data_IF_310801755804
#
_entry.id   IF_310801755804
#
_cell.length_a   1.000
_cell.length_b   1.000
_cell.length_c   1.000
_cell.angle_alpha   90.00
_cell.angle_beta   90.00
_cell.angle_gamma   90.00
#
_symmetry.space_group_name_H-M   'P 1'
#
loop_
_entity.id
_entity.type
_entity.pdbx_description
1 polymer ?
#
# COMPACT_ATOMS: atom_id res chain seq x y z
N UNK A 1 -7.44 5.35 -15.78
CA UNK A 1 -6.02 5.42 -15.24
C UNK A 1 -6.61 4.44 -13.87
N UNK A 2 -5.70 3.01 -13.95
CA UNK A 2 -5.73 2.08 -13.13
C UNK A 2 -4.87 1.02 -12.78
N UNK A 3 -4.59 1.32 -11.46
CA UNK A 3 -3.16 -0.20 -11.31
C UNK A 3 -3.49 -1.00 -10.13
N UNK A 4 -2.80 -2.04 -10.46
CA UNK A 4 -2.88 -3.11 -9.01
C UNK A 4 -1.38 -4.03 -8.85
N UNK A 5 -0.56 -3.64 -7.92
CA UNK A 5 0.33 -3.98 -7.59
C UNK A 5 0.49 -4.85 -6.23
N UNK A 6 1.57 -6.37 -6.42
CA UNK A 6 1.75 -6.99 -5.61
C UNK A 6 3.02 -7.21 -5.20
N UNK A 7 3.20 -7.63 -3.68
CA UNK A 7 4.65 -7.81 -3.19
C UNK A 7 4.42 -8.78 -2.48
N UNK A 8 5.20 -10.15 -3.59
CA UNK A 8 5.51 -10.99 -3.72
C UNK A 8 6.84 -11.98 -3.01
N UNK A 9 7.85 -10.69 -2.82
CA UNK A 9 9.34 -11.57 -2.51
C UNK A 9 9.11 -12.43 -1.47
N UNK A 10 10.28 -13.49 -1.25
CA UNK A 10 10.02 -14.65 0.00
C UNK A 10 9.54 -15.80 -0.45
N UNK A 11 9.54 -15.94 -1.76
CA UNK A 11 8.67 -16.99 -2.04
C UNK A 11 8.63 -18.71 -1.79
N UNK A 12 9.60 -18.26 -0.59
CA UNK A 12 9.39 -19.56 0.34
C UNK A 12 9.41 -19.05 1.64
N UNK A 13 8.16 -18.85 1.82
CA UNK A 13 7.64 -18.77 3.48
C UNK A 13 7.24 -17.53 3.33
N UNK A 14 7.95 -16.30 4.14
CA UNK A 14 7.82 -14.97 4.28
C UNK A 14 8.59 -13.90 4.15
N UNK A 15 8.57 -12.93 3.60
CA UNK A 15 9.59 -11.64 4.01
C UNK A 15 9.25 -10.88 4.60
N UNK A 16 10.23 -10.34 5.91
CA UNK A 16 9.91 -9.18 6.48
C UNK A 16 9.88 -7.98 5.79
N UNK A 17 9.11 -7.16 5.68
CA UNK A 17 8.92 -5.79 5.07
C UNK A 17 9.10 -4.56 6.16
N UNK A 18 9.69 -3.44 5.71
CA UNK A 18 9.41 -2.04 6.80
C UNK A 18 10.05 -1.02 5.93
N UNK A 19 9.81 0.17 6.26
CA UNK A 19 10.42 1.16 5.37
C UNK A 19 9.61 1.38 4.21
N UNK A 20 9.82 1.86 3.04
CA UNK A 20 8.95 2.53 1.95
C UNK A 20 8.80 0.65 1.08
N UNK A 21 7.33 0.89 1.41
CA UNK A 21 6.67 -0.05 0.22
C UNK A 21 7.12 -0.15 -1.03
N UNK A 22 7.45 -1.16 -1.73
CA UNK A 22 7.93 -1.43 -3.00
C UNK A 22 7.11 -2.85 -3.64
N UNK A 23 6.81 -2.79 -4.89
CA UNK A 23 5.96 -3.90 -5.15
C UNK A 23 7.00 -4.33 -6.15
N UNK A 24 6.95 -5.95 -6.63
CA UNK A 24 7.74 -6.43 -7.58
C UNK A 24 6.93 -7.00 -8.39
N UNK A 25 5.45 -7.00 -8.33
CA UNK A 25 4.34 -7.55 -9.28
C UNK A 25 3.82 -6.49 -9.69
N UNK A 26 3.68 -5.60 -11.11
CA UNK A 26 2.52 -4.64 -11.03
C UNK A 26 1.39 -5.72 -12.54
N UNK A 27 0.63 -5.48 -11.81
CA UNK A 27 -0.60 -6.43 -12.79
C UNK A 27 -1.10 -5.83 -14.18
N UNK A 28 -1.63 -5.00 -13.29
CA UNK A 28 -2.18 -3.64 -13.78
C UNK A 28 -1.78 -2.33 -13.58
N UNK A 29 -1.44 -1.03 -15.25
CA UNK A 29 -0.70 -0.34 -14.56
C UNK A 29 -1.19 0.51 -16.27
N UNK A 30 -2.75 0.63 -16.51
CA UNK A 30 -3.47 1.57 -17.11
C UNK A 30 -2.85 3.47 -16.95
N UNK A 31 -2.48 3.83 -17.65
CA UNK A 31 -2.31 5.12 -17.44
C UNK A 31 -0.47 5.50 -17.28
N UNK A 32 -0.14 4.33 -16.47
CA UNK A 32 1.56 4.10 -16.57
C UNK A 32 1.17 5.05 -15.36
N UNK A 33 0.68 5.18 -14.04
CA UNK A 33 0.78 6.24 -13.02
C UNK A 33 1.66 5.57 -11.93
N UNK A 34 1.71 4.00 -12.04
CA UNK A 34 2.52 3.65 -10.91
C UNK A 34 3.95 2.28 -11.21
N UNK A 35 5.06 3.14 -10.23
CA UNK A 35 6.20 2.67 -10.76
C UNK A 35 6.27 0.96 -9.14
N UNK A 36 6.47 0.19 -9.44
CA UNK A 36 6.41 -0.94 -8.28
C UNK A 36 7.95 -0.84 -7.74
N UNK A 37 9.00 -0.17 -8.67
CA UNK A 37 10.57 -0.62 -7.95
C UNK A 37 10.48 0.59 -6.74
N UNK A 38 9.89 2.13 -6.80
CA UNK A 38 9.87 2.75 -5.91
C UNK A 38 8.33 2.94 -4.92
N UNK A 39 7.14 2.12 -5.21
CA UNK A 39 6.45 2.30 -4.89
C UNK A 39 5.42 3.29 -4.85
N UNK A 40 5.24 3.91 -5.96
CA UNK A 40 5.24 5.76 -5.78
C UNK A 40 4.07 5.83 -6.61
N UNK A 41 2.98 6.22 -6.88
CA UNK A 41 1.77 6.35 -7.47
C UNK A 41 1.53 7.64 -7.90
N UNK A 42 1.88 8.49 -8.78
CA UNK A 42 1.98 9.46 -9.39
C UNK A 42 0.71 9.97 -10.25
N UNK A 43 -0.34 10.90 -9.96
CA UNK A 43 -1.64 10.86 -10.70
C UNK A 43 -1.41 11.33 -12.67
N UNK A 44 -2.02 10.75 -13.12
CA UNK A 44 -1.54 11.04 -14.16
C UNK A 44 -2.40 12.46 -14.72
N UNK A 45 -3.67 12.04 -14.37
CA UNK A 45 -4.87 13.41 -14.24
C UNK A 45 -5.10 13.60 -13.00
N UNK A 46 -5.63 15.06 -12.68
CA UNK A 46 -6.50 15.63 -12.05
C UNK A 46 -7.71 14.97 -11.50
N UNK A 47 -8.07 14.83 -10.50
CA UNK A 47 -9.33 13.64 -10.12
C UNK A 47 -9.64 12.77 -8.96
N UNK A 48 -10.65 12.15 -9.10
CA UNK A 48 -11.29 11.80 -7.94
C UNK A 48 -10.56 10.31 -7.95
N UNK A 49 -9.62 9.71 -6.87
CA UNK A 49 -8.83 8.49 -7.14
C UNK A 49 -9.59 7.61 -5.62
N UNK A 50 -9.97 6.41 -6.12
CA UNK A 50 -10.38 5.07 -5.38
C UNK A 50 -8.91 4.70 -4.59
N UNK A 51 -8.42 4.29 -3.63
CA UNK A 51 -6.78 3.62 -3.39
C UNK A 51 -7.42 2.67 -2.44
N UNK A 52 -6.48 1.09 -2.25
CA UNK A 52 -6.57 0.22 -0.94
C UNK A 52 -5.36 -0.50 -0.80
N UNK A 53 -5.18 -0.46 0.40
CA UNK A 53 -4.09 -1.12 0.38
C UNK A 53 -4.34 -2.65 1.76
N UNK A 54 -3.75 -3.97 1.33
CA UNK A 54 -3.95 -4.79 2.05
C UNK A 54 -3.00 -5.76 2.60
N UNK A 55 -2.61 -6.29 3.34
CA UNK A 55 -1.27 -6.86 3.71
C UNK A 55 -1.44 -7.40 5.24
N UNK A 56 -0.52 -8.73 5.39
CA UNK A 56 -0.87 -8.98 6.78
C UNK A 56 0.69 -8.50 7.67
N UNK A 57 -0.27 -8.06 8.81
CA UNK A 57 1.13 -7.37 9.78
C UNK A 57 1.56 -8.76 10.51
N UNK A 58 2.59 -8.14 11.23
CA UNK A 58 3.86 -9.05 11.95
C UNK A 58 3.09 -8.79 13.60
N UNK A 59 1.80 -8.40 13.66
CA UNK A 59 1.43 -8.22 15.09
C UNK A 59 1.78 -8.64 16.40
N UNK A 60 1.36 -10.48 16.02
CA UNK A 60 1.83 -11.38 17.29
C UNK A 60 3.15 -10.86 17.76
N UNK A 61 4.18 -10.66 17.21
CA UNK A 61 5.73 -10.08 17.45
C UNK A 61 5.75 -8.33 18.42
N UNK A 62 4.69 -7.64 17.36
CA UNK A 62 4.90 -6.17 18.30
C UNK A 62 3.93 -5.80 17.98
N UNK A 63 3.49 -4.49 19.28
CA UNK A 63 1.91 -4.15 19.56
C UNK A 63 1.02 -4.17 18.43
N UNK A 64 1.25 -3.25 17.64
CA UNK A 64 0.78 -2.92 16.14
C UNK A 64 1.37 -2.85 15.15
N UNK A 65 1.41 -2.82 13.65
CA UNK A 65 1.25 -2.42 12.62
C UNK A 65 1.12 -0.93 12.06
N UNK A 66 1.70 -0.07 11.70
CA UNK A 66 1.29 1.27 10.80
C UNK A 66 2.14 1.69 9.88
N UNK A 67 0.50 1.41 9.35
CA UNK A 67 1.56 1.92 7.70
C UNK A 67 1.17 3.50 7.40
N UNK A 68 1.78 4.57 6.87
CA UNK A 68 1.99 5.94 7.00
C UNK A 68 1.50 6.01 5.35
N UNK A 69 0.52 6.96 4.74
CA UNK A 69 0.19 7.54 3.49
C UNK A 69 1.12 8.63 3.82
N UNK A 70 1.89 8.49 2.68
CA UNK A 70 2.89 9.91 2.25
C UNK A 70 2.10 10.99 0.94
N UNK A 71 1.97 12.00 0.73
CA UNK A 71 1.17 12.45 -0.41
C UNK A 71 2.65 13.76 -0.54
N UNK A 72 3.12 13.56 -1.27
CA UNK A 72 4.13 14.30 -2.00
C UNK A 72 5.24 14.91 -1.10
N UNK A 73 5.88 13.69 -0.51
CA UNK A 73 6.71 13.76 0.65
C UNK A 73 6.26 13.45 2.19
N UNK A 74 5.07 14.37 2.30
CA UNK A 74 3.98 14.57 3.67
C UNK A 74 2.84 13.59 4.18
N UNK A 75 3.35 13.27 5.10
CA UNK A 75 2.55 11.78 6.14
C UNK A 75 1.02 12.71 6.59
N UNK A 76 0.26 11.99 5.30
CA UNK A 76 -1.31 12.87 5.74
C UNK A 76 -1.83 11.53 6.20
N UNK A 77 -2.32 10.51 6.64
CA UNK A 77 -2.97 9.46 7.53
C UNK A 77 -2.05 7.82 8.07
N UNK A 78 -2.58 7.52 8.82
CA UNK A 78 -1.98 6.57 9.16
C UNK A 78 -2.97 4.92 8.73
N UNK A 79 -2.80 3.61 8.49
CA UNK A 79 -3.39 2.72 8.32
C UNK A 79 -3.20 1.51 9.36
N UNK A 80 -3.64 1.70 10.49
CA UNK A 80 -3.36 0.65 11.03
C UNK A 80 -4.30 -0.58 11.65
N UNK A 81 -3.60 -1.63 12.29
CA UNK A 81 -4.55 -2.72 12.70
C UNK A 81 -5.11 -2.51 13.92
N UNK A 82 -4.79 -2.00 14.40
CA UNK A 82 -5.49 -1.73 16.26
C UNK A 82 -5.49 -2.78 16.71
N UNK A 83 -3.93 -3.17 16.83
CA UNK A 83 -3.85 -4.86 17.27
C UNK A 83 -4.04 -5.07 18.78
N UNK A 84 -4.72 -6.23 18.83
CA UNK A 84 -4.48 -6.74 20.13
C UNK A 84 -3.76 -7.84 20.24
N UNK A 85 -2.78 -7.83 21.41
CA UNK A 85 -1.60 -8.64 21.90
C UNK A 85 -1.19 -10.17 22.28
N UNK A 86 -2.70 -10.11 22.19
CA UNK A 86 -2.90 -11.73 22.25
C UNK A 86 -3.78 -12.58 20.84
N UNK A 87 -2.94 -11.73 19.74
CA UNK A 87 -3.38 -12.34 18.59
C UNK A 87 -2.32 -13.18 18.12
N UNK A 88 -2.39 -14.46 18.06
CA UNK A 88 -1.08 -15.46 17.70
C UNK A 88 -0.54 -15.36 16.56
N UNK A 89 -1.44 -15.42 15.43
CA UNK A 89 -1.64 -15.28 14.22
C UNK A 89 -1.33 -14.11 12.77
N UNK A 90 -0.71 -13.03 14.36
CA UNK A 90 -1.49 -11.94 13.28
C UNK A 90 -2.02 -11.29 12.66
N UNK A 91 -2.53 -10.04 11.76
CA UNK A 91 -3.49 -9.67 11.69
C UNK A 91 -3.42 -9.29 9.47
N UNK A 92 -4.83 -9.27 9.56
CA UNK A 92 -4.51 -8.48 8.27
C UNK A 92 -4.70 -6.55 8.73
N UNK A 93 -4.27 -5.89 8.04
CA UNK A 93 -4.29 -4.60 8.06
C UNK A 93 -4.42 -4.17 6.17
N UNK A 94 -5.69 -3.60 6.24
CA UNK A 94 -6.24 -3.13 4.93
C UNK A 94 -6.89 -2.06 5.29
N UNK A 95 -7.44 -0.89 4.25
CA UNK A 95 -7.83 0.41 4.16
C UNK A 95 -8.28 0.57 2.87
N UNK A 96 -9.34 0.62 2.54
CA UNK A 96 -9.69 1.85 0.82
C UNK A 96 -10.06 3.12 1.27
N UNK A 97 -9.91 4.03 0.68
CA UNK A 97 -9.93 5.32 0.74
C UNK A 97 -10.10 6.10 -0.39
N UNK A 98 -10.92 7.18 -0.67
CA UNK A 98 -11.47 8.08 -1.64
C UNK A 98 -10.87 9.49 -1.16
N UNK A 99 -9.83 9.99 -2.47
CA UNK A 99 -8.83 11.32 -2.20
C UNK A 99 -8.87 12.24 -3.33
N UNK A 100 -9.29 13.55 -3.31
CA UNK A 100 -8.59 14.40 -4.20
C UNK A 100 -7.10 14.27 -4.67
N UNK A 101 -6.74 14.38 -6.04
CA UNK A 101 -5.18 14.27 -6.52
C UNK A 101 -5.53 15.25 -7.65
N UNK A 102 -4.18 16.30 -7.63
CA UNK A 102 -4.00 17.21 -8.73
C UNK A 102 -2.94 16.25 -9.90
N UNK A 103 -3.37 16.33 -11.35
CA UNK A 103 -2.02 15.47 -11.80
C UNK A 103 -0.64 15.82 -11.32
N UNK A 104 -0.02 14.74 -11.10
CA UNK A 104 1.18 14.73 -10.51
C UNK A 104 1.69 14.72 -9.47
N UNK A 105 0.54 14.77 -8.45
CA UNK A 105 0.44 14.39 -7.06
C UNK A 105 0.80 13.21 -7.04
N UNK A 106 2.08 12.97 -5.66
CA UNK A 106 2.20 11.27 -5.75
C UNK A 106 2.09 11.09 -3.98
N UNK A 107 1.87 9.72 -4.39
CA UNK A 107 1.30 8.97 -3.07
C UNK A 107 2.43 7.53 -2.52
N UNK A 108 2.94 7.69 -1.62
CA UNK A 108 3.52 6.26 -1.13
C UNK A 108 3.28 6.19 0.00
N UNK A 109 3.11 4.69 0.40
CA UNK A 109 3.50 3.89 1.35
C UNK A 109 4.77 3.30 2.30
N UNK A 110 4.50 3.44 3.84
CA UNK A 110 5.74 3.52 4.69
C UNK A 110 5.16 2.51 5.88
N UNK A 111 5.95 1.55 6.14
CA UNK A 111 5.66 1.06 6.71
C UNK A 111 6.88 1.00 7.90
N UNK A 112 6.08 1.78 9.55
CA UNK A 112 6.74 1.87 10.34
C UNK A 112 7.43 0.45 11.29
N UNK A 113 6.62 -0.84 10.94
CA UNK A 113 6.83 -1.61 11.77
C UNK A 113 6.86 -3.22 10.64
N UNK A 114 6.86 -4.09 10.78
CA UNK A 114 7.13 -4.91 9.99
C UNK A 114 5.89 -5.70 9.54
N UNK A 115 5.68 -6.18 8.29
CA UNK A 115 4.95 -6.56 7.42
C UNK A 115 5.08 -7.88 6.92
N UNK A 116 4.53 -9.08 6.74
CA UNK A 116 4.69 -10.09 6.20
C UNK A 116 3.84 -9.96 4.73
N UNK A 117 4.82 -10.69 3.70
CA UNK A 117 4.86 -10.68 2.43
C UNK A 117 4.76 -11.96 1.92
N UNK A 118 4.00 -13.02 2.03
CA UNK A 118 3.79 -14.09 1.45
C UNK A 118 3.36 -14.00 -0.05
N UNK A 119 4.35 -15.18 -1.21
CA UNK A 119 3.78 -15.55 -2.27
C UNK A 119 2.14 -15.80 -2.58
N UNK A 120 1.40 -16.76 -1.51
CA UNK A 120 -0.10 -16.28 -1.82
C UNK A 120 -0.57 -15.55 -0.95
N UNK A 121 0.50 -14.81 -0.27
CA UNK A 121 -0.57 -13.90 0.19
C UNK A 121 0.04 -12.34 0.43
N UNK A 122 -0.15 -11.68 -0.67
CA UNK A 122 0.84 -10.58 -1.00
C UNK A 122 0.52 -9.59 -0.58
N UNK A 123 1.57 -8.43 -0.09
CA UNK A 123 0.57 -6.86 -0.07
C UNK A 123 0.03 -6.14 -1.43
N UNK A 124 -0.88 -5.85 -1.38
CA UNK A 124 -1.29 -5.11 -2.50
C UNK A 124 -1.38 -3.73 -1.98
N UNK A 125 -1.25 -3.07 -3.44
CA UNK A 125 -1.51 -1.53 -3.09
C UNK A 125 -2.38 -1.42 -4.81
N UNK A 126 -3.72 -0.37 -4.63
CA UNK A 126 -4.59 -0.69 -6.05
C UNK A 126 -4.94 0.97 -5.80
N UNK A 127 -4.88 1.35 -7.18
CA UNK A 127 -5.47 2.56 -7.17
C UNK A 127 -6.64 2.89 -8.72
N UNK A 128 -7.45 3.51 -9.15
CA UNK A 128 -8.48 3.58 -9.59
C UNK A 128 -8.31 5.19 -9.81
N UNK A 129 -8.94 5.82 -10.53
CA UNK A 129 -9.63 7.04 -10.93
C UNK A 129 -11.11 6.87 -11.55
N UNK A 130 -11.98 7.53 -10.60
CA UNK A 130 -13.16 7.11 -10.37
C UNK A 130 -13.79 8.30 -10.96
N UNK A 131 -13.28 9.63 -11.08
CA UNK A 131 -14.03 10.62 -11.68
C UNK A 131 -13.06 12.09 -11.72
N UNK A 132 -12.85 12.28 -13.55
CA UNK A 132 -11.60 13.36 -14.03
C UNK A 132 -12.44 14.67 -13.58
N UNK A 133 -11.15 15.80 -13.23
CA UNK A 133 -11.58 17.10 -13.01
C UNK A 133 -10.46 17.81 -13.73
N UNK A 134 -11.30 18.76 -14.27
CA UNK A 134 -10.55 19.85 -14.90
C UNK A 134 -9.92 21.07 -14.59
#
# INVERSE_FOLDING_TARGET
>A
MIFNARKTEGLEGFTKVTGDLTFDQVDINIGDGFDGSSGIFKAPLSGIYRMSFSGQSAAYIIDYTQIMVYKNGYPIFFITDGNEAEKADGNNVSYTWIMRLVKGDELKLYSDNYLYAYSNEPLTFSGELIHIEN
#
